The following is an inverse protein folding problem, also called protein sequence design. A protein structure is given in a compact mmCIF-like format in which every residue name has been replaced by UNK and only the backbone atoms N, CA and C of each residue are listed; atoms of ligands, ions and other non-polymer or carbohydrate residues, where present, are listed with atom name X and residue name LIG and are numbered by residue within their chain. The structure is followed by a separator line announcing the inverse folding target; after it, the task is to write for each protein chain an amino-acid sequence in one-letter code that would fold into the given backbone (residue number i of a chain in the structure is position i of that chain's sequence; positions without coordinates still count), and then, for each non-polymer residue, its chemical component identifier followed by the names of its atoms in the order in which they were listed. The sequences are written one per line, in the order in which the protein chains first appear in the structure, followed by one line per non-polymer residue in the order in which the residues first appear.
data_IF_882150602324
#
_entry.id   IF_882150602324
#
_cell.length_a   1.000
_cell.length_b   1.000
_cell.length_c   1.000
_cell.angle_alpha   90.00
_cell.angle_beta   90.00
_cell.angle_gamma   90.00
#
_symmetry.space_group_name_H-M   'P 1'
#
loop_
_entity.id
_entity.type
_entity.pdbx_description
1 polymer ?
#
# COMPACT_ATOMS: atom_id res chain seq x y z
N UNK A 1 14.71 23.91 -13.27
CA UNK A 1 15.06 22.42 -13.25
C UNK A 1 13.17 22.32 -12.56
N UNK A 2 12.54 23.00 -13.31
CA UNK A 2 11.05 22.79 -12.52
C UNK A 2 10.30 22.06 -13.65
N UNK A 3 9.89 20.61 -13.87
CA UNK A 3 9.02 19.95 -15.20
C UNK A 3 7.80 20.07 -14.78
N UNK A 4 7.28 21.32 -14.60
CA UNK A 4 5.61 20.71 -14.27
C UNK A 4 4.71 20.32 -15.40
N UNK A 5 4.92 19.10 -15.90
CA UNK A 5 4.50 18.72 -16.90
C UNK A 5 3.47 17.64 -16.66
N UNK A 6 2.31 17.41 -17.33
CA UNK A 6 1.50 16.34 -16.66
C UNK A 6 2.08 14.83 -16.47
N UNK A 7 2.13 14.47 -15.63
CA UNK A 7 2.79 13.03 -15.14
C UNK A 7 2.72 11.89 -16.59
N UNK A 8 3.42 11.70 -17.38
CA UNK A 8 3.08 10.68 -18.28
C UNK A 8 2.44 9.42 -17.79
N UNK A 9 1.41 9.41 -18.42
CA UNK A 9 0.35 8.03 -18.66
C UNK A 9 0.83 7.03 -18.21
N UNK A 10 2.16 6.76 -18.46
CA UNK A 10 2.87 5.45 -18.67
C UNK A 10 3.44 5.42 -17.10
N UNK A 11 3.72 6.39 -16.41
CA UNK A 11 4.16 6.42 -15.08
C UNK A 11 2.88 6.04 -14.20
N UNK A 12 1.89 5.69 -14.43
CA UNK A 12 0.46 5.49 -13.92
C UNK A 12 0.45 4.12 -13.31
N UNK A 13 1.05 3.50 -14.58
CA UNK A 13 0.55 1.58 -15.04
C UNK A 13 2.33 1.25 -14.84
N UNK A 14 3.63 2.06 -14.74
CA UNK A 14 5.12 1.18 -14.83
C UNK A 14 4.49 0.32 -13.71
N UNK A 15 4.37 0.93 -12.16
CA UNK A 15 4.66 0.45 -10.78
C UNK A 15 3.55 -1.32 -10.78
N UNK A 16 3.29 -1.17 -11.78
CA UNK A 16 2.32 -2.74 -11.91
C UNK A 16 3.12 -3.91 -12.48
N UNK A 17 4.39 -3.47 -13.01
CA UNK A 17 5.54 -4.36 -13.90
C UNK A 17 6.22 -5.06 -12.77
N UNK A 18 6.69 -4.04 -11.64
CA UNK A 18 6.93 -4.48 -10.89
C UNK A 18 6.44 -5.65 -9.56
N UNK A 19 4.91 -5.85 -9.63
CA UNK A 19 4.38 -6.36 -8.95
C UNK A 19 4.68 -8.07 -8.26
N UNK A 20 5.34 -8.38 -7.35
CA UNK A 20 5.51 -9.53 -7.00
C UNK A 20 4.17 -10.83 -7.37
N UNK A 21 2.72 -10.63 -7.48
CA UNK A 21 1.48 -11.30 -8.10
C UNK A 21 1.63 -11.48 -9.46
N UNK A 22 2.78 -10.70 -10.26
CA UNK A 22 2.49 -10.68 -11.54
C UNK A 22 2.89 -12.23 -12.18
N UNK A 23 1.99 -12.58 -13.64
CA UNK A 23 1.89 -13.67 -13.46
C UNK A 23 1.70 -14.84 -12.85
N UNK A 24 1.00 -14.56 -11.74
CA UNK A 24 0.00 -15.20 -11.06
C UNK A 24 -1.41 -15.23 -11.12
N UNK A 25 -2.18 -16.56 -11.11
CA UNK A 25 -3.70 -16.58 -11.65
C UNK A 25 -4.45 -15.53 -10.29
N UNK A 26 -5.11 -14.54 -11.04
CA UNK A 26 -6.19 -13.50 -10.55
C UNK A 26 -6.93 -14.51 -9.58
N UNK A 27 -7.28 -15.67 -9.93
CA UNK A 27 -8.42 -16.49 -8.67
C UNK A 27 -7.80 -16.56 -7.31
N UNK A 28 -6.25 -16.38 -7.67
CA UNK A 28 -5.97 -16.64 -6.21
C UNK A 28 -6.47 -15.27 -5.16
N UNK A 29 -6.06 -13.68 -6.23
CA UNK A 29 -6.75 -12.65 -5.18
C UNK A 29 -8.05 -11.94 -5.44
N UNK A 30 -8.48 -12.49 -6.58
CA UNK A 30 -10.49 -12.38 -6.28
C UNK A 30 -10.99 -13.33 -6.50
N UNK A 31 -12.32 -13.32 -5.36
CA UNK A 31 -12.83 -14.64 -5.37
C UNK A 31 -13.63 -15.06 -5.96
N UNK A 32 -14.15 -16.00 -6.53
CA UNK A 32 -14.91 -16.44 -6.98
C UNK A 32 -16.86 -16.13 -6.62
N UNK A 33 -17.78 -15.53 -7.43
CA UNK A 33 -19.26 -16.05 -6.23
C UNK A 33 -19.29 -16.85 -5.68
N UNK A 34 -20.01 -16.57 -4.73
CA UNK A 34 -20.37 -17.26 -3.48
C UNK A 34 -19.35 -17.73 -2.75
N UNK A 35 -17.47 -17.64 -3.33
CA UNK A 35 -17.24 -17.91 -1.82
C UNK A 35 -17.13 -17.51 -0.61
N UNK A 36 -17.43 -18.55 0.27
CA UNK A 36 -17.12 -17.88 1.33
C UNK A 36 -16.46 -18.61 2.93
N UNK A 37 -16.81 -18.35 4.06
CA UNK A 37 -16.33 -19.26 5.05
C UNK A 37 -14.52 -19.55 4.93
N UNK A 38 -14.42 -20.82 5.63
CA UNK A 38 -12.91 -21.15 5.83
C UNK A 38 -12.04 -20.58 4.02
N UNK A 39 -12.99 -20.96 3.20
CA UNK A 39 -12.32 -20.93 1.64
C UNK A 39 -11.66 -19.47 1.53
N UNK A 40 -12.84 -18.20 1.67
CA UNK A 40 -12.40 -17.25 1.54
C UNK A 40 -10.70 -16.59 2.68
N UNK A 41 -11.27 -17.40 3.69
CA UNK A 41 -10.24 -16.92 4.79
C UNK A 41 -8.84 -17.42 4.19
N UNK A 42 -8.87 -18.46 3.85
CA UNK A 42 -7.63 -19.24 3.31
C UNK A 42 -6.84 -18.66 2.01
N UNK A 43 -7.70 -18.41 1.02
CA UNK A 43 -7.53 -17.08 0.12
C UNK A 43 -6.59 -16.35 0.16
N UNK A 44 -7.45 -15.65 0.93
CA UNK A 44 -7.34 -14.10 1.60
C UNK A 44 -5.90 -14.41 2.04
N UNK A 45 -5.62 -15.24 3.14
CA UNK A 45 -4.17 -15.35 4.00
C UNK A 45 -3.21 -15.69 2.49
N UNK A 46 -3.42 -16.44 1.68
CA UNK A 46 -2.24 -16.82 0.56
C UNK A 46 -2.28 -15.49 -0.09
N UNK A 47 -3.23 -14.98 -0.46
CA UNK A 47 -2.93 -13.62 -1.49
C UNK A 47 -2.63 -12.51 -0.62
N UNK A 48 -2.52 -12.49 0.71
CA UNK A 48 -1.26 -11.19 1.33
C UNK A 48 -0.48 -12.11 1.61
N UNK A 49 0.10 -13.41 1.77
CA UNK A 49 1.24 -13.76 1.65
C UNK A 49 2.34 -13.16 1.03
N UNK A 50 1.69 -13.26 -0.19
CA UNK A 50 2.02 -12.42 -1.91
C UNK A 50 2.57 -11.28 -1.76
N UNK A 51 1.73 -10.67 -1.06
CA UNK A 51 1.83 -8.99 -1.24
C UNK A 51 2.53 -8.77 0.20
N UNK A 52 2.92 -9.46 1.37
CA UNK A 52 3.80 -9.09 1.98
C UNK A 52 5.46 -8.60 1.82
N UNK A 53 5.69 -9.38 0.74
CA UNK A 53 6.95 -8.60 0.27
C UNK A 53 6.94 -7.67 -0.89
N UNK A 54 5.54 -7.42 -1.83
CA UNK A 54 5.86 -7.12 -2.99
C UNK A 54 6.20 -5.18 -3.18
N UNK A 55 7.28 -5.16 -3.78
CA UNK A 55 7.49 -3.40 -3.81
C UNK A 55 6.83 -2.59 -4.30
N UNK A 56 5.78 -2.61 -4.15
CA UNK A 56 4.78 -1.87 -4.83
C UNK A 56 3.42 -2.05 -4.22
N UNK A 57 3.19 -2.91 -3.00
CA UNK A 57 2.08 -2.71 -2.10
C UNK A 57 1.83 -1.36 -1.62
N UNK A 58 2.23 -0.05 -1.44
CA UNK A 58 1.73 0.76 -1.13
C UNK A 58 1.04 1.29 -2.46
N UNK A 59 1.66 1.66 -3.51
CA UNK A 59 1.13 2.43 -4.89
C UNK A 59 -0.71 1.14 -5.17
N UNK A 60 -0.30 -0.46 -5.46
CA UNK A 60 -1.65 -1.21 -5.76
C UNK A 60 -2.35 -0.78 -4.35
N UNK A 61 -1.99 -0.47 -3.12
CA UNK A 61 -3.32 -0.19 -2.31
C UNK A 61 -3.80 1.25 -2.60
N UNK A 62 -3.30 2.40 -2.97
CA UNK A 62 -3.47 3.55 -3.26
C UNK A 62 -4.47 3.44 -4.45
N UNK A 63 -3.87 3.01 -5.44
CA UNK A 63 -4.83 2.63 -6.67
C UNK A 63 -5.72 1.81 -6.45
N UNK A 64 -6.22 0.93 -5.57
CA UNK A 64 -7.61 0.38 -5.46
C UNK A 64 -8.53 1.51 -4.93
N UNK A 65 -7.87 2.03 -2.99
CA UNK A 65 -8.61 3.26 -3.05
C UNK A 65 -9.13 4.23 -3.64
N UNK A 66 -8.50 4.59 -4.76
CA UNK A 66 -8.45 5.85 -5.70
C UNK A 66 -9.64 5.36 -6.76
N UNK A 67 -9.57 4.29 -7.13
CA UNK A 67 -11.01 3.71 -7.91
C UNK A 67 -11.94 3.48 -7.32
N UNK A 68 -12.08 2.93 -5.76
CA UNK A 68 -12.85 2.28 -5.43
C UNK A 68 -13.49 0.96 -5.58
N UNK A 69 -12.37 0.65 -5.78
CA UNK A 69 -12.54 -1.09 -5.67
C UNK A 69 -12.89 -1.66 -4.40
N UNK A 70 -13.83 -2.00 -4.98
CA UNK A 70 -14.79 -3.35 -3.69
C UNK A 70 -14.40 -4.68 -3.56
N UNK A 71 -13.55 -5.31 -4.65
CA UNK A 71 -13.37 -7.12 -4.07
C UNK A 71 -12.32 -6.85 -4.09
N UNK A 72 -11.69 -8.26 -3.69
CA UNK A 72 -10.30 -8.64 -4.01
C UNK A 72 -9.57 -8.36 -3.12
N UNK A 73 -8.07 -8.86 -3.58
CA UNK A 73 -6.50 -8.38 -2.49
C UNK A 73 -6.01 -7.47 -3.64
N UNK A 74 -6.07 -6.03 -2.63
CA UNK A 74 -5.17 -5.04 -3.25
C UNK A 74 -3.91 -4.50 -2.10
N UNK A 75 -3.09 -4.22 -2.65
CA UNK A 75 -1.61 -3.93 -2.02
C UNK A 75 -1.52 -4.75 -0.40
N UNK A 76 -2.51 -6.18 -0.30
CA UNK A 76 -2.20 -6.99 1.13
C UNK A 76 -3.42 -7.07 2.14
N UNK A 77 -4.40 -5.70 0.94
CA UNK A 77 -5.65 -5.25 1.41
C UNK A 77 -6.61 -6.18 1.07
N UNK A 78 -8.14 -6.42 2.32
CA UNK A 78 -8.92 -7.35 1.86
C UNK A 78 -10.05 -5.81 1.42
N UNK A 79 -11.19 -6.25 0.87
CA UNK A 79 -12.46 -5.08 0.53
C UNK A 79 -13.11 -4.21 1.82
N UNK A 80 -13.32 -5.59 2.80
CA UNK A 80 -13.79 -4.37 4.45
C UNK A 80 -12.48 -4.26 4.81
N UNK A 81 -11.40 -4.22 4.40
CA UNK A 81 -9.82 -3.35 5.46
C UNK A 81 -10.09 -2.08 4.66
N UNK A 82 -10.00 -1.60 3.33
CA UNK A 82 -10.32 -0.66 2.31
C UNK A 82 -11.59 0.39 2.84
N UNK A 83 -12.41 -0.44 2.91
CA UNK A 83 -14.25 0.31 3.55
C UNK A 83 -13.65 0.76 4.70
N UNK A 84 -12.88 0.18 5.69
CA UNK A 84 -12.73 0.78 7.22
C UNK A 84 -11.62 1.89 7.08
N UNK A 85 -10.38 2.12 5.80
CA UNK A 85 -9.62 3.26 5.95
C UNK A 85 -10.18 4.40 5.16
N UNK A 86 -12.24 4.14 4.50
CA UNK A 86 -12.51 5.00 4.06
C UNK A 86 -13.44 6.11 4.87
N UNK A 87 -13.50 4.87 6.00
CA UNK A 87 -14.37 5.41 7.07
C UNK A 87 -13.81 6.17 8.43
N UNK A 88 -12.81 6.13 8.02
CA UNK A 88 -11.47 6.88 9.41
C UNK A 88 -12.02 8.22 9.03
N UNK A 89 -12.31 9.33 10.23
CA UNK A 89 -12.07 10.69 9.44
C UNK A 89 -10.66 11.02 9.46
N UNK A 90 -9.70 11.49 8.99
CA UNK A 90 -8.74 12.07 9.23
C UNK A 90 -7.85 12.31 10.36
N UNK A 91 -8.56 11.93 11.38
CA UNK A 91 -7.67 12.49 12.61
C UNK A 91 -6.30 11.59 12.84
N UNK A 92 -5.00 12.68 13.10
CA UNK A 92 -3.75 11.59 12.88
C UNK A 92 -2.77 12.08 11.80
N UNK A 93 -1.47 12.97 11.49
CA UNK A 93 -1.10 13.72 12.71
C UNK A 93 -0.20 14.52 12.27
N UNK A 94 0.19 15.69 12.18
CA UNK A 94 1.38 16.59 12.15
C UNK A 94 2.06 15.68 13.58
N UNK A 95 3.23 14.94 12.90
CA UNK A 95 4.30 14.75 13.72
C UNK A 95 5.31 16.00 13.98
N UNK A 96 5.00 16.51 15.28
CA UNK A 96 6.35 17.53 15.52
C UNK A 96 7.00 16.62 15.55
N UNK A 97 8.28 17.42 14.68
CA UNK A 97 9.86 17.20 14.97
C UNK A 97 10.46 17.47 15.82
N UNK A 98 10.46 17.00 16.74
CA UNK A 98 11.36 17.32 18.68
C UNK A 98 13.02 17.44 17.40
N UNK A 99 13.13 18.93 17.89
CA UNK A 99 14.25 19.18 17.14
C UNK A 99 15.44 18.50 18.59
N UNK A 100 16.23 17.84 18.21
CA UNK A 100 17.00 17.42 19.60
C UNK A 100 18.25 18.59 19.33
N UNK A 101 18.24 19.40 20.78
CA UNK A 101 19.41 20.66 20.93
C UNK A 101 20.33 19.70 21.16
N UNK A 102 21.46 19.83 20.27
CA UNK A 102 22.81 19.55 20.32
C UNK A 102 23.20 20.67 21.45
N UNK A 103 23.44 20.52 22.73
CA UNK A 103 24.74 21.19 23.50
C UNK A 103 25.35 20.42 23.54
N UNK A 104 26.52 21.55 23.60
CA UNK A 104 27.87 21.26 23.05
C UNK A 104 28.83 20.65 24.21
N UNK A 105 30.35 20.35 23.97
CA UNK A 105 31.29 20.98 24.79
C UNK A 105 32.67 20.78 24.01
N UNK A 106 33.15 21.93 23.37
CA UNK A 106 34.51 22.75 23.33
C UNK A 106 35.44 21.92 24.64
N UNK A 107 36.05 21.11 23.91
CA UNK A 107 37.43 20.39 24.63
C UNK A 107 39.01 20.94 23.87
N UNK A 108 39.43 22.10 24.39
CA UNK A 108 40.76 22.24 24.40
C UNK A 108 41.40 22.07 25.21
N UNK A 109 42.93 20.88 25.08
CA UNK A 109 44.05 21.33 25.98
C UNK A 109 44.88 20.42 25.08
N UNK A 110 45.94 20.82 24.27
CA UNK A 110 47.11 20.41 24.81
C UNK A 110 48.15 20.93 24.06
#
# INVERSE_FOLDING_TARGET
MNGSGPRPIAALWEWQESAACRGIDSARFFSPAGERGEARRRREQLARAICADCPVQQECAKFALSIGEEYGIWGGTTDRERISMLRRPRSQGTRSISAHRVTGRQIEAA
#
